data_IF_656880398929
#
_entry.id   IF_656880398929
#
_cell.length_a   1.000
_cell.length_b   1.000
_cell.length_c   1.000
_cell.angle_alpha   90.00
_cell.angle_beta   90.00
_cell.angle_gamma   90.00
#
_symmetry.space_group_name_H-M   'P 1'
#
loop_
_entity.id
_entity.type
_entity.pdbx_description
1 polymer ?
#
# COMPACT_ATOMS: atom_id res chain seq x y z
N UNK A 1 -14.06 25.21 6.64
CA UNK A 1 -15.38 24.21 6.42
C UNK A 1 -14.77 22.97 6.08
N UNK A 2 -14.88 21.41 6.88
CA UNK A 2 -14.21 20.64 6.10
C UNK A 2 -14.56 19.98 5.41
N UNK A 3 -15.14 20.47 3.76
CA UNK A 3 -15.41 19.87 2.72
C UNK A 3 -14.38 21.26 1.77
N UNK A 4 -14.23 22.41 2.30
CA UNK A 4 -13.10 23.62 1.89
C UNK A 4 -11.71 23.17 1.97
N UNK A 5 -11.90 22.87 3.29
CA UNK A 5 -10.11 22.24 3.70
C UNK A 5 -9.93 21.26 2.62
N UNK A 6 -11.17 20.00 2.32
CA UNK A 6 -10.47 18.89 1.45
C UNK A 6 -10.63 19.41 -0.05
N UNK A 7 -11.26 20.36 -0.60
CA UNK A 7 -11.08 20.89 -1.76
C UNK A 7 -9.13 21.37 -1.74
N UNK A 8 -9.43 22.55 -1.20
CA UNK A 8 -7.57 23.42 -0.76
C UNK A 8 -6.35 21.62 -0.97
N UNK A 9 -6.65 20.65 -0.31
CA UNK A 9 -5.68 19.74 -0.22
C UNK A 9 -5.47 19.03 -1.60
N UNK A 10 -6.45 18.79 -2.53
CA UNK A 10 -7.28 18.70 -3.71
C UNK A 10 -6.40 19.28 -4.65
N UNK A 11 -6.26 20.82 -4.20
CA UNK A 11 -6.13 21.86 -5.34
C UNK A 11 -4.51 21.59 -5.17
N UNK A 12 -3.86 21.88 -4.31
CA UNK A 12 -2.76 21.98 -3.89
C UNK A 12 -1.65 20.43 -3.80
N UNK A 13 -2.57 19.08 -4.41
CA UNK A 13 -1.92 18.22 -4.37
C UNK A 13 -1.33 18.03 -5.81
N UNK A 14 0.24 18.04 -5.70
CA UNK A 14 1.32 17.67 -6.66
C UNK A 14 1.26 16.33 -6.79
N UNK A 15 0.80 15.69 -8.05
CA UNK A 15 1.32 14.48 -8.47
C UNK A 15 2.76 14.12 -8.65
N UNK A 16 3.32 13.23 -7.73
CA UNK A 16 5.06 12.94 -7.87
C UNK A 16 4.78 11.62 -8.41
N UNK A 17 5.69 11.33 -9.95
CA UNK A 17 6.05 9.86 -10.19
C UNK A 17 7.03 9.21 -9.06
N UNK A 18 6.26 8.46 -8.97
CA UNK A 18 7.50 7.20 -7.85
C UNK A 18 7.05 5.40 -8.39
N UNK A 19 8.27 4.76 -8.15
CA UNK A 19 8.53 3.24 -8.17
C UNK A 19 8.57 2.30 -7.79
N UNK A 20 8.13 1.11 -7.93
CA UNK A 20 8.10 0.21 -6.94
C UNK A 20 8.56 -1.19 -7.46
N UNK A 21 9.19 -2.01 -7.05
CA UNK A 21 9.90 -3.09 -7.21
C UNK A 21 8.97 -4.51 -7.03
N UNK A 22 8.69 -5.08 -7.50
CA UNK A 22 7.79 -6.59 -7.56
C UNK A 22 8.98 -7.89 -8.04
N UNK A 23 8.95 -8.63 -7.51
CA UNK A 23 9.34 -9.84 -7.67
C UNK A 23 8.72 -10.92 -7.58
N UNK A 24 8.48 -11.99 -8.84
CA UNK A 24 7.92 -13.43 -8.56
C UNK A 24 8.99 -14.09 -8.12
N UNK A 25 8.68 -14.69 -6.87
CA UNK A 25 9.37 -16.02 -6.27
C UNK A 25 8.57 -16.84 -6.09
N UNK A 26 9.50 -18.26 -7.13
CA UNK A 26 8.78 -19.60 -7.16
C UNK A 26 9.99 -20.04 -5.54
N UNK A 27 8.75 -20.93 -5.15
CA UNK A 27 9.14 -21.98 -3.80
C UNK A 27 9.91 -23.21 -4.86
N UNK A 28 10.93 -24.03 -3.80
CA UNK A 28 10.97 -25.15 -4.53
C UNK A 28 9.73 -26.51 -4.72
N UNK A 29 8.70 -26.27 -4.20
CA UNK A 29 7.83 -26.83 -4.13
C UNK A 29 6.83 -25.99 -5.41
N UNK A 30 7.44 -25.30 -5.85
CA UNK A 30 6.80 -24.69 -7.46
C UNK A 30 5.37 -23.62 -7.21
N UNK A 31 5.63 -23.12 -5.94
CA UNK A 31 4.78 -22.14 -5.25
C UNK A 31 5.32 -20.88 -5.83
N UNK A 32 4.10 -19.81 -6.14
CA UNK A 32 4.47 -18.66 -7.07
C UNK A 32 4.05 -17.64 -5.63
N UNK A 33 5.22 -16.57 -5.47
CA UNK A 33 4.38 -15.52 -4.94
C UNK A 33 4.92 -14.00 -5.09
N UNK A 34 4.27 -13.46 -5.08
CA UNK A 34 5.25 -12.03 -5.51
C UNK A 34 5.34 -10.98 -3.91
N UNK A 35 6.78 -11.15 -3.98
CA UNK A 35 7.44 -9.98 -2.79
C UNK A 35 7.82 -8.89 -3.67
N UNK A 36 7.52 -7.52 -2.44
CA UNK A 36 7.80 -6.00 -2.87
C UNK A 36 8.93 -5.83 -2.15
N UNK A 37 9.71 -5.25 -3.21
CA UNK A 37 10.92 -4.60 -2.28
C UNK A 37 10.50 -3.76 -1.23
N UNK A 38 11.33 -3.68 0.06
CA UNK A 38 11.47 -2.72 0.83
C UNK A 38 12.93 -1.75 0.23
N UNK A 39 12.95 -0.69 0.30
CA UNK A 39 14.11 0.43 0.34
C UNK A 39 14.43 0.40 2.12
N UNK A 40 15.98 0.48 1.96
CA UNK A 40 16.54 0.27 3.44
C UNK A 40 17.19 2.08 3.54
N UNK A 41 17.85 2.17 4.91
CA UNK A 41 17.95 3.26 5.04
C UNK A 41 18.93 4.47 3.97
N UNK A 42 19.59 3.33 3.80
CA UNK A 42 20.53 3.93 2.31
C UNK A 42 19.70 4.31 1.28
N UNK A 43 18.51 4.14 1.09
CA UNK A 43 17.86 4.98 -0.25
C UNK A 43 17.07 5.64 -0.03
N UNK A 44 17.14 6.88 1.13
CA UNK A 44 16.20 7.51 2.47
C UNK A 44 16.80 9.21 1.10
N UNK A 45 17.76 8.75 0.66
CA UNK A 45 18.10 10.30 -0.40
C UNK A 45 17.60 9.91 -1.48
N UNK A 46 16.65 9.14 -1.86
CA UNK A 46 16.22 8.99 -3.04
C UNK A 46 14.31 8.68 -3.28
N UNK A 47 14.20 9.00 -1.64
CA UNK A 47 12.72 8.84 -1.31
C UNK A 47 11.82 9.86 -0.86
N UNK A 48 10.51 9.88 -1.12
CA UNK A 48 9.79 11.30 -0.51
C UNK A 48 9.65 10.90 1.09
N UNK A 49 8.81 11.46 1.81
CA UNK A 49 8.53 11.12 3.14
C UNK A 49 7.49 10.21 3.66
N UNK A 50 7.07 9.85 2.54
CA UNK A 50 5.88 7.97 2.78
C UNK A 50 7.22 7.16 2.31
N UNK A 51 8.33 7.07 1.82
CA UNK A 51 9.20 6.26 1.25
C UNK A 51 9.07 5.50 0.61
N UNK A 52 8.22 6.20 -0.33
CA UNK A 52 8.45 5.75 -2.33
C UNK A 52 9.36 6.12 -3.21
N UNK A 53 9.94 5.61 -3.88
CA UNK A 53 10.73 5.52 -4.52
C UNK A 53 11.21 6.48 -5.73
N UNK A 54 11.50 7.37 -5.78
CA UNK A 54 11.15 9.02 -6.68
C UNK A 54 12.12 8.60 -8.65
N UNK A 55 13.58 7.77 -7.82
CA UNK A 55 14.32 7.65 -9.01
C UNK A 55 13.97 6.19 -9.56
N UNK A 56 14.05 6.11 -10.72
CA UNK A 56 13.44 4.76 -11.74
C UNK A 56 14.91 4.24 -11.80
N UNK A 57 16.17 4.83 -11.87
CA UNK A 57 17.86 4.17 -11.78
C UNK A 57 17.88 3.31 -10.55
N UNK A 58 17.42 3.61 -9.39
CA UNK A 58 17.17 2.67 -8.16
C UNK A 58 16.57 1.61 -8.42
N UNK A 59 15.06 1.73 -8.65
CA UNK A 59 14.44 0.46 -9.25
C UNK A 59 15.37 -0.38 -10.08
N UNK A 60 15.45 -0.11 -11.30
CA UNK A 60 16.46 -0.89 -11.77
C UNK A 60 17.42 -1.22 -11.44
N UNK A 61 18.26 -0.64 -10.83
CA UNK A 61 19.62 -1.50 -10.14
C UNK A 61 19.46 -2.62 -9.48
N UNK A 62 18.27 -2.09 -8.50
CA UNK A 62 18.08 -3.02 -7.77
C UNK A 62 17.20 -4.32 -8.44
N UNK A 63 16.66 -4.15 -9.47
CA UNK A 63 16.22 -5.30 -10.16
C UNK A 63 17.19 -6.05 -10.71
N UNK A 64 18.16 -5.69 -11.01
CA UNK A 64 19.51 -6.08 -11.55
C UNK A 64 20.04 -6.88 -10.39
N UNK A 65 20.23 -6.67 -9.77
CA UNK A 65 20.79 -7.13 -7.92
C UNK A 65 20.29 -8.05 -8.22
N UNK A 66 18.79 -8.33 -7.70
CA UNK A 66 17.82 -9.30 -7.12
C UNK A 66 17.77 -10.24 -8.70
N UNK A 67 17.93 -10.25 -10.16
CA UNK A 67 17.83 -11.26 -10.95
C UNK A 67 18.60 -12.04 -10.50
N UNK A 68 19.43 -12.28 -10.35
CA UNK A 68 20.77 -13.27 -10.47
C UNK A 68 21.22 -14.01 -9.01
N UNK A 69 20.79 -13.28 -8.00
CA UNK A 69 20.90 -13.76 -6.49
C UNK A 69 20.05 -15.13 -5.49
N UNK A 70 20.68 -15.91 -4.91
CA UNK A 70 20.11 -16.82 -4.15
C UNK A 70 19.05 -15.81 -3.32
N UNK A 71 17.66 -16.28 -3.26
CA UNK A 71 16.97 -15.99 -2.10
C UNK A 71 16.89 -16.56 -1.17
N UNK A 72 17.02 -16.41 0.06
CA UNK A 72 17.17 -16.38 1.25
C UNK A 72 16.04 -15.67 1.90
N UNK A 73 14.89 -16.60 2.34
CA UNK A 73 14.16 -16.47 3.12
C UNK A 73 14.71 -16.39 5.02
N UNK A 74 14.69 -15.08 5.33
CA UNK A 74 15.32 -14.61 6.45
C UNK A 74 14.22 -14.46 7.80
N UNK A 75 13.03 -14.28 7.69
CA UNK A 75 12.07 -14.55 8.49
C UNK A 75 10.93 -14.83 8.02
N UNK A 76 10.00 -15.30 8.33
CA UNK A 76 8.22 -15.93 8.76
C UNK A 76 7.64 -15.59 9.12
N UNK A 77 7.28 -14.87 9.92
CA UNK A 77 5.62 -14.57 10.68
C UNK A 77 4.76 -15.15 10.05
N UNK A 78 3.62 -15.89 11.11
CA UNK A 78 2.04 -16.21 10.50
C UNK A 78 1.32 -15.98 11.70
N UNK A 79 0.96 -14.57 11.90
CA UNK A 79 0.12 -14.37 12.89
C UNK A 79 -1.18 -14.65 12.36
N UNK A 80 -2.10 -15.27 13.63
CA UNK A 80 -3.39 -15.64 13.50
C UNK A 80 -3.88 -14.32 13.82
N UNK A 81 -5.08 -13.48 12.89
CA UNK A 81 -5.43 -12.24 12.75
C UNK A 81 -6.71 -12.77 13.39
N UNK A 82 -7.70 -12.75 14.17
CA UNK A 82 -9.15 -12.46 14.79
C UNK A 82 -10.05 -11.50 14.20
N UNK A 83 -10.79 -10.60 13.08
CA UNK A 83 -11.19 -10.13 12.82
C UNK A 83 -13.33 -10.52 13.90
N UNK A 84 -13.56 -9.51 14.23
CA UNK A 84 -14.88 -9.28 15.31
C UNK A 84 -15.56 -9.01 14.45
N UNK A 85 -16.95 -9.45 14.74
CA UNK A 85 -18.15 -8.68 13.79
C UNK A 85 -18.22 -7.55 14.15
N UNK A 86 -18.34 -6.65 12.69
CA UNK A 86 -18.65 -5.18 13.55
C UNK A 86 -20.17 -5.07 14.24
N UNK A 87 -19.99 -3.87 15.50
CA UNK A 87 -21.17 -3.77 16.54
C UNK A 87 -22.20 -3.62 15.42
N UNK A 88 -23.48 -3.79 16.17
CA UNK A 88 -24.83 -3.47 15.70
C UNK A 88 -24.96 -1.99 15.38
N UNK A 89 -25.19 -1.76 14.46
CA UNK A 89 -25.51 -0.02 13.77
C UNK A 89 -26.20 0.86 14.90
N UNK A 90 -25.74 2.11 14.68
CA UNK A 90 -26.17 3.05 15.18
C UNK A 90 -26.58 4.15 13.86
N UNK A 91 -27.23 4.79 13.84
CA UNK A 91 -28.00 5.65 12.69
C UNK A 91 -26.61 6.33 11.84
N UNK A 92 -25.57 6.33 12.68
CA UNK A 92 -24.70 7.44 11.67
C UNK A 92 -23.87 6.00 11.02
N UNK A 93 -23.37 4.88 11.49
CA UNK A 93 -22.94 3.78 10.65
C UNK A 93 -24.20 3.31 9.76
N UNK A 94 -25.32 3.08 9.85
CA UNK A 94 -26.40 2.74 9.62
C UNK A 94 -26.32 3.63 8.06
N UNK A 95 -26.13 4.73 7.84
CA UNK A 95 -26.42 6.16 7.21
C UNK A 95 -25.08 6.11 6.18
N UNK A 96 -24.08 5.55 6.90
CA UNK A 96 -23.14 5.87 6.23
C UNK A 96 -22.37 4.48 5.12
N UNK A 97 -23.32 3.54 5.63
CA UNK A 97 -22.94 1.85 5.20
C UNK A 97 -24.40 1.85 3.61
N UNK A 98 -24.70 2.47 4.39
CA UNK A 98 -26.38 2.70 3.27
C UNK A 98 -25.88 3.56 2.32
N UNK A 99 -25.13 4.47 2.32
CA UNK A 99 -24.51 5.53 1.37
C UNK A 99 -23.82 4.98 0.41
N UNK A 100 -22.91 4.64 0.92
CA UNK A 100 -21.75 3.19 0.54
C UNK A 100 -22.30 2.28 -0.52
N UNK A 101 -22.72 1.46 0.04
CA UNK A 101 -23.66 0.44 -0.70
C UNK A 101 -25.16 0.49 -1.68
N UNK A 102 -25.54 1.85 -1.32
CA UNK A 102 -27.18 1.97 -1.92
C UNK A 102 -27.09 3.58 -2.95
N UNK A 103 -25.99 4.48 -2.15
CA UNK A 103 -25.33 5.84 -2.35
C UNK A 103 -27.07 6.61 -2.41
N UNK A 104 -27.31 6.09 -1.20
CA UNK A 104 -28.29 6.75 -0.07
C UNK A 104 -28.24 8.08 0.16
N UNK A 105 -28.94 8.49 0.87
CA UNK A 105 -28.51 10.04 1.31
C UNK A 105 -28.70 10.01 3.24
N UNK A 106 -27.60 10.70 3.64
CA UNK A 106 -28.12 10.71 5.20
C UNK A 106 -29.34 11.52 5.98
N UNK A 107 -30.12 12.32 4.53
CA UNK A 107 -31.48 12.70 5.39
C UNK A 107 -33.09 12.21 4.98
N UNK A 108 -32.70 10.92 4.42
CA UNK A 108 -33.49 9.73 4.23
C UNK A 108 -33.70 8.54 4.69
#
# INVERSE_FOLDING_TARGET
>A
GLVVHRDQEIDNFISKPFYEVFVTLQTNQEQQFIAKWKPSAACELYMDEDGRVLVKKLAETVINKVMNQRRLVTSVSKDQKKQYSPLPYSLSSLQIDASKRFNMNAQK
#
